data_IF_685299338533
#
_entry.id   IF_685299338533
#
_cell.length_a   1.000
_cell.length_b   1.000
_cell.length_c   1.000
_cell.angle_alpha   90.00
_cell.angle_beta   90.00
_cell.angle_gamma   90.00
#
_symmetry.space_group_name_H-M   'P 1'
#
loop_
_entity.id
_entity.type
_entity.pdbx_description
1 polymer ?
#
# COMPACT_ATOMS: atom_id res chain seq x y z
N UNK A 1 21.47 9.34 6.89
CA UNK A 1 22.18 8.63 5.72
C UNK A 1 22.47 8.85 4.98
N UNK A 2 23.00 8.80 3.69
CA UNK A 2 23.19 9.48 2.64
C UNK A 2 21.78 9.74 1.87
N UNK A 3 21.01 8.03 1.66
CA UNK A 3 19.54 8.23 1.29
C UNK A 3 19.15 9.55 1.84
N UNK A 4 18.88 9.51 2.84
CA UNK A 4 18.49 10.90 3.42
C UNK A 4 18.84 12.13 3.12
N UNK A 5 20.06 12.18 3.10
CA UNK A 5 20.50 13.62 2.41
C UNK A 5 20.67 13.51 1.08
N UNK A 6 20.52 12.94 0.15
CA UNK A 6 20.37 12.61 -1.26
C UNK A 6 18.64 13.54 -1.55
N UNK A 7 17.76 12.69 -0.60
CA UNK A 7 16.35 12.80 -0.94
C UNK A 7 16.20 14.48 -0.45
N UNK A 8 16.52 14.66 0.40
CA UNK A 8 16.50 15.83 0.72
C UNK A 8 16.92 17.16 0.26
N UNK A 9 18.09 16.59 -0.55
CA UNK A 9 19.11 17.96 -1.65
C UNK A 9 17.87 18.04 -2.75
N UNK A 10 17.64 16.91 -3.35
CA UNK A 10 16.92 16.57 -4.12
C UNK A 10 15.41 17.42 -4.33
N UNK A 11 14.97 17.70 -3.18
CA UNK A 11 14.30 18.69 -2.87
C UNK A 11 14.62 20.00 -2.79
N UNK A 12 15.49 20.18 -3.25
CA UNK A 12 15.94 21.80 -3.45
C UNK A 12 16.31 22.32 -1.66
N UNK A 13 16.80 21.32 -1.03
CA UNK A 13 17.00 21.82 0.79
C UNK A 13 18.24 21.54 0.63
N UNK A 14 19.38 22.46 0.78
CA UNK A 14 20.36 22.21 0.79
C UNK A 14 21.43 23.22 1.99
N UNK A 15 20.57 23.82 3.01
CA UNK A 15 20.83 24.42 3.80
C UNK A 15 20.08 23.32 5.13
N UNK A 16 21.00 22.88 5.89
CA UNK A 16 20.53 21.66 7.69
C UNK A 16 21.50 21.91 8.14
N UNK A 17 21.07 21.47 9.52
CA UNK A 17 21.93 20.60 10.74
C UNK A 17 21.66 19.19 10.67
N UNK A 18 22.12 18.32 10.68
CA UNK A 18 21.97 17.06 11.00
C UNK A 18 22.12 16.66 12.51
N UNK A 19 21.07 16.06 13.15
CA UNK A 19 21.91 15.88 14.48
C UNK A 19 21.53 14.61 14.53
N UNK A 20 22.26 14.22 15.22
CA UNK A 20 22.88 12.33 15.57
C UNK A 20 22.94 12.03 16.88
N UNK A 21 22.44 10.72 17.60
CA UNK A 21 22.18 10.33 18.98
C UNK A 21 23.81 10.58 19.83
N UNK A 22 23.76 11.18 20.85
CA UNK A 22 25.20 10.74 21.70
C UNK A 22 25.68 9.40 21.78
N UNK A 23 26.50 8.98 21.84
CA UNK A 23 27.57 7.51 22.21
C UNK A 23 27.14 7.24 23.52
N UNK A 24 26.21 6.76 23.55
CA UNK A 24 26.12 5.56 25.02
C UNK A 24 24.52 6.11 25.60
N UNK A 25 23.97 6.77 24.65
CA UNK A 25 22.21 6.99 24.94
C UNK A 25 21.55 5.86 25.27
N UNK A 26 21.48 6.17 26.95
CA UNK A 26 20.52 5.56 27.20
C UNK A 26 18.68 4.54 26.44
N UNK A 27 18.60 3.77 26.25
CA UNK A 27 17.05 3.98 25.72
C UNK A 27 16.43 2.87 26.64
N UNK A 28 14.91 3.46 26.61
CA UNK A 28 14.03 2.44 27.71
C UNK A 28 13.88 1.20 26.99
N UNK A 29 13.68 0.67 26.29
CA UNK A 29 13.81 -0.67 25.60
C UNK A 29 14.97 -0.58 24.43
N UNK A 30 15.30 -2.27 24.06
CA UNK A 30 15.86 -1.73 22.91
C UNK A 30 15.30 -3.51 22.55
N UNK A 31 14.68 -3.05 21.32
CA UNK A 31 14.35 -4.29 20.43
C UNK A 31 15.03 -5.01 19.23
N UNK A 32 15.35 -6.01 18.87
CA UNK A 32 15.99 -6.70 17.50
C UNK A 32 14.89 -7.74 16.72
N UNK A 33 14.93 -7.95 15.44
CA UNK A 33 14.29 -8.00 14.92
C UNK A 33 14.86 -8.99 13.80
N UNK A 34 15.25 -10.26 13.17
CA UNK A 34 15.44 -10.69 12.13
C UNK A 34 14.21 -11.08 10.97
N UNK A 35 14.78 -10.15 10.31
CA UNK A 35 13.94 -10.19 9.03
C UNK A 35 14.33 -11.34 7.76
N UNK A 36 15.45 -11.48 7.89
CA UNK A 36 16.21 -12.72 7.08
C UNK A 36 15.16 -13.41 6.23
N UNK A 37 14.15 -14.02 7.24
CA UNK A 37 13.01 -15.25 6.93
C UNK A 37 11.81 -14.41 7.14
N UNK A 38 11.54 -13.38 7.24
CA UNK A 38 10.12 -12.37 7.27
C UNK A 38 9.36 -12.00 5.70
N UNK A 39 8.27 -13.45 5.93
CA UNK A 39 7.48 -13.60 4.72
C UNK A 39 6.49 -11.90 5.19
N UNK A 40 5.74 -12.30 3.57
CA UNK A 40 4.50 -10.88 3.72
C UNK A 40 3.53 -10.81 4.79
N UNK A 41 3.20 -10.15 5.28
CA UNK A 41 2.48 -9.80 6.62
C UNK A 41 1.26 -9.20 5.96
N UNK A 42 0.39 -9.27 6.98
CA UNK A 42 -1.51 -8.81 6.85
C UNK A 42 -1.88 -8.11 8.12
N UNK A 43 -2.26 -7.31 7.79
CA UNK A 43 -3.03 -6.59 9.59
C UNK A 43 -4.73 -7.05 9.27
N UNK A 44 -5.08 -8.16 9.80
CA UNK A 44 -6.25 -8.67 9.80
C UNK A 44 -7.52 -7.55 10.64
N UNK A 45 -8.50 -7.35 9.82
CA UNK A 45 -9.70 -6.87 10.86
C UNK A 45 -9.82 -7.19 12.22
N UNK A 46 -10.01 -6.19 13.44
CA UNK A 46 -10.23 -4.72 13.24
C UNK A 46 -9.38 -4.08 13.54
N UNK A 47 -8.10 -4.49 13.97
CA UNK A 47 -6.87 -3.73 14.29
C UNK A 47 -5.56 -3.95 13.69
N UNK A 48 -4.45 -3.01 13.57
CA UNK A 48 -3.44 -3.10 13.13
C UNK A 48 -2.70 -3.76 13.91
N UNK A 49 -2.94 -3.71 15.15
CA UNK A 49 -2.09 -5.09 15.84
C UNK A 49 -2.43 -6.07 15.56
N UNK A 50 -3.18 -6.32 14.91
CA UNK A 50 -4.19 -7.98 14.37
C UNK A 50 -3.02 -8.38 13.21
N UNK A 51 -1.88 -8.42 13.41
CA UNK A 51 -0.73 -9.03 12.57
C UNK A 51 -0.54 -10.59 12.50
N UNK A 52 -1.04 -11.04 11.33
CA UNK A 52 -0.45 -12.39 10.76
C UNK A 52 0.28 -12.28 9.56
N UNK A 53 0.79 -13.60 9.36
CA UNK A 53 1.51 -14.30 8.00
C UNK A 53 -0.01 -13.88 7.19
N UNK A 54 0.63 -13.72 5.66
CA UNK A 54 -0.45 -13.41 4.98
C UNK A 54 -1.02 -14.69 4.27
N UNK A 55 -0.30 -15.82 4.74
CA UNK A 55 -0.55 -16.83 4.19
C UNK A 55 -1.75 -17.85 4.61
N UNK A 56 -2.36 -16.83 6.03
CA UNK A 56 -3.23 -17.50 6.84
C UNK A 56 -4.51 -17.10 6.08
N UNK A 57 -4.58 -16.11 5.23
CA UNK A 57 -5.71 -15.15 4.75
C UNK A 57 -5.96 -15.66 3.38
N UNK A 58 -5.00 -16.28 2.44
CA UNK A 58 -4.78 -16.94 1.31
C UNK A 58 -6.21 -17.36 1.03
N UNK A 59 -6.99 -16.73 -0.44
CA UNK A 59 -8.11 -17.53 -1.29
C UNK A 59 -9.52 -16.40 -0.11
N UNK A 60 -8.89 -15.39 1.43
CA UNK A 60 -10.22 -14.72 1.58
C UNK A 60 -10.74 -13.75 -0.11
N UNK A 61 -11.84 -13.97 -0.01
CA UNK A 61 -12.27 -13.34 -1.31
C UNK A 61 -12.47 -11.58 -1.27
N UNK A 62 -12.23 -10.61 -2.07
CA UNK A 62 -12.26 -9.08 -1.75
C UNK A 62 -12.84 -8.68 -3.15
N UNK A 63 -13.58 -7.77 -2.35
CA UNK A 63 -14.44 -6.93 -3.48
C UNK A 63 -13.72 -5.49 -3.91
N UNK A 64 -12.81 -4.91 -3.15
CA UNK A 64 -11.70 -4.28 -3.23
C UNK A 64 -10.31 -4.22 -2.94
N UNK A 65 -9.59 -3.65 -4.04
CA UNK A 65 -8.24 -3.19 -3.31
C UNK A 65 -8.35 -1.76 -3.72
N UNK A 66 -7.46 -1.36 -2.80
CA UNK A 66 -7.14 -0.02 -2.66
C UNK A 66 -5.48 0.21 -2.23
N UNK A 67 -5.13 0.72 -3.43
CA UNK A 67 -3.60 1.10 -3.40
C UNK A 67 -3.18 2.96 -3.30
N UNK A 68 -2.73 3.04 -2.19
CA UNK A 68 -2.24 4.63 -2.06
C UNK A 68 -2.66 5.24 -0.95
N UNK A 69 -2.62 6.63 -1.17
CA UNK A 69 -2.49 7.17 0.34
C UNK A 69 -0.83 7.56 0.64
N UNK A 70 -0.80 8.27 2.16
CA UNK A 70 0.29 8.07 2.17
C UNK A 70 1.43 6.90 2.82
N UNK A 71 1.05 5.87 2.57
CA UNK A 71 1.65 4.69 3.31
C UNK A 71 2.02 4.00 1.74
N UNK A 72 1.29 4.23 1.41
CA UNK A 72 1.22 3.02 0.08
C UNK A 72 1.05 3.57 -1.47
N UNK A 73 1.50 4.69 -1.47
CA UNK A 73 1.09 6.08 -2.47
C UNK A 73 2.32 6.83 -3.34
N UNK A 74 3.58 6.09 -2.80
CA UNK A 74 4.82 6.22 -3.53
C UNK A 74 4.90 5.90 -4.66
N UNK A 75 5.70 6.62 -5.82
CA UNK A 75 6.00 6.61 -6.88
C UNK A 75 6.70 4.60 -7.22
N UNK A 76 7.61 4.00 -6.11
CA UNK A 76 7.82 3.13 -6.34
C UNK A 76 6.54 1.95 -5.86
N UNK A 77 5.56 2.19 -5.22
CA UNK A 77 4.61 1.73 -4.83
C UNK A 77 4.08 1.35 -5.69
N UNK A 78 3.57 2.55 -6.29
CA UNK A 78 2.92 2.33 -8.03
C UNK A 78 3.76 1.52 -8.78
N UNK A 79 4.54 1.68 -8.89
CA UNK A 79 5.38 0.92 -10.05
C UNK A 79 5.61 -0.97 -9.33
N UNK A 80 5.55 -1.05 -8.47
CA UNK A 80 5.62 -2.39 -8.13
C UNK A 80 4.18 -3.11 -8.47
N UNK A 81 3.16 -2.27 -8.21
CA UNK A 81 1.94 -2.33 -8.92
C UNK A 81 1.41 -2.52 -10.10
N UNK A 82 2.05 -1.88 -10.82
CA UNK A 82 2.47 -1.70 -12.00
C UNK A 82 2.79 -2.86 -12.85
N UNK A 83 4.24 -3.38 -12.10
CA UNK A 83 5.43 -4.96 -12.52
C UNK A 83 4.15 -5.69 -12.23
N UNK A 84 3.60 -6.14 -11.24
CA UNK A 84 2.78 -7.44 -11.33
C UNK A 84 1.75 -7.04 -12.06
N UNK A 85 0.68 -5.90 -12.75
CA UNK A 85 -0.31 -6.25 -13.28
C UNK A 85 -0.24 -6.14 -14.52
N UNK A 86 1.38 -5.99 -15.39
CA UNK A 86 1.60 -5.56 -16.81
C UNK A 86 1.30 -6.78 -17.60
N UNK A 87 0.32 -6.17 -18.62
CA UNK A 87 -0.24 -7.27 -19.12
C UNK A 87 -1.31 -7.98 -19.17
N UNK A 88 -2.05 -7.82 -17.94
CA UNK A 88 -2.90 -8.43 -17.08
C UNK A 88 -4.26 -7.49 -16.89
N UNK A 89 -5.14 -8.25 -15.99
CA UNK A 89 -6.34 -7.35 -16.08
C UNK A 89 -6.58 -7.57 -14.50
N UNK A 90 -7.18 -6.85 -13.80
CA UNK A 90 -7.74 -7.02 -12.40
C UNK A 90 -9.17 -7.95 -12.64
N UNK A 91 -9.18 -8.35 -11.52
CA UNK A 91 -10.18 -9.40 -11.59
C UNK A 91 -11.39 -9.03 -11.70
N UNK A 92 -12.37 -9.32 -12.40
CA UNK A 92 -13.51 -9.09 -12.36
C UNK A 92 -14.70 -8.72 -11.68
N UNK A 93 -14.32 -8.88 -10.58
CA UNK A 93 -15.38 -9.02 -9.28
C UNK A 93 -14.67 -8.01 -8.39
N UNK A 94 -13.24 -7.74 -8.64
CA UNK A 94 -12.71 -6.73 -8.09
C UNK A 94 -12.31 -5.61 -8.16
N UNK A 95 -12.85 -4.32 -7.79
CA UNK A 95 -12.30 -2.63 -7.73
C UNK A 95 -10.99 -2.26 -7.52
N UNK A 96 -9.84 -2.24 -8.51
CA UNK A 96 -9.08 -2.12 -8.23
C UNK A 96 -8.93 -0.38 -8.02
N UNK A 97 -8.85 0.32 -6.64
CA UNK A 97 -8.17 1.90 -6.83
C UNK A 97 -7.11 2.23 -6.66
N UNK A 98 -6.61 3.25 -7.23
CA UNK A 98 -4.88 3.69 -7.20
C UNK A 98 -5.24 5.37 -6.68
N UNK A 99 -4.87 5.85 -5.60
CA UNK A 99 -4.31 6.72 -5.18
C UNK A 99 -3.15 7.78 -5.01
N UNK A 100 -2.74 8.15 -5.87
CA UNK A 100 -1.45 8.91 -5.61
C UNK A 100 -1.26 9.62 -4.62
N UNK A 101 0.17 9.65 -3.94
CA UNK A 101 0.24 10.10 -2.45
C UNK A 101 0.15 11.71 -3.05
N UNK A 102 0.94 12.72 -3.56
CA UNK A 102 0.94 14.17 -4.24
C UNK A 102 0.54 13.89 -5.56
N UNK A 103 1.16 15.11 -6.18
CA UNK A 103 0.80 15.18 -7.44
C UNK A 103 2.06 14.81 -8.15
N UNK A 104 3.24 15.44 -7.54
CA UNK A 104 4.49 14.78 -7.86
C UNK A 104 4.73 13.60 -8.42
N UNK A 105 4.27 12.41 -7.54
CA UNK A 105 4.18 11.61 -7.32
C UNK A 105 3.12 10.47 -8.73
N UNK A 106 2.18 11.71 -8.78
CA UNK A 106 1.17 11.67 -10.27
C UNK A 106 2.13 11.48 -11.49
N UNK A 107 2.67 12.46 -11.41
CA UNK A 107 3.75 12.84 -12.33
C UNK A 107 4.93 11.98 -13.05
N UNK A 108 5.51 11.70 -12.01
CA UNK A 108 6.35 10.69 -11.95
C UNK A 108 6.01 9.24 -12.57
N UNK A 109 4.95 8.86 -11.69
CA UNK A 109 4.01 7.76 -12.27
C UNK A 109 3.77 7.64 -13.69
N UNK A 110 3.32 8.77 -14.14
CA UNK A 110 2.88 8.96 -15.58
C UNK A 110 4.34 9.00 -16.74
N UNK A 111 5.12 9.52 -16.05
CA UNK A 111 6.22 9.57 -16.90
C UNK A 111 7.16 8.15 -17.16
N UNK A 112 7.23 7.28 -16.14
CA UNK A 112 7.54 5.68 -15.76
C UNK A 112 6.48 5.13 -16.81
N UNK A 113 5.71 5.25 -17.17
CA UNK A 113 4.51 4.87 -17.93
C UNK A 113 3.70 3.19 -16.59
N UNK A 114 3.82 3.53 -15.31
CA UNK A 114 3.42 2.95 -14.32
C UNK A 114 1.59 3.17 -14.43
N UNK A 115 1.22 4.47 -14.55
CA UNK A 115 0.36 4.93 -14.58
C UNK A 115 -0.48 4.35 -15.67
N UNK A 116 -0.13 4.22 -17.08
CA UNK A 116 -0.23 3.88 -18.48
C UNK A 116 -1.18 2.11 -18.53
N UNK A 117 0.09 1.37 -17.29
CA UNK A 117 0.14 -0.38 -17.50
C UNK A 117 -1.53 0.01 -16.33
N UNK A 118 -1.08 0.62 -15.20
CA UNK A 118 -2.51 0.31 -14.60
C UNK A 118 -3.80 0.11 -14.77
N UNK A 119 -3.75 1.77 -15.53
CA UNK A 119 -5.41 1.85 -16.31
C UNK A 119 -5.24 0.88 -17.43
N UNK A 120 -4.21 0.15 -18.20
CA UNK A 120 -4.45 -0.80 -18.86
C UNK A 120 -4.92 -2.45 -18.61
N UNK A 121 -4.14 -2.48 -17.30
CA UNK A 121 -5.24 -3.57 -16.07
C UNK A 121 -6.47 -3.26 -15.68
N UNK A 122 -6.79 -2.00 -15.55
CA UNK A 122 -8.14 -2.00 -15.47
C UNK A 122 -8.45 -1.09 -14.26
N UNK A 123 -7.22 -0.72 -13.60
CA UNK A 123 -7.38 0.17 -12.22
C UNK A 123 -8.58 1.43 -12.31
N UNK A 124 -9.09 1.56 -11.45
CA UNK A 124 -9.80 2.96 -11.53
C UNK A 124 -8.91 4.10 -10.63
N UNK A 125 -8.69 5.08 -10.91
CA UNK A 125 -7.79 6.39 -10.22
C UNK A 125 -8.77 7.49 -9.36
N UNK A 126 -7.85 7.76 -8.28
CA UNK A 126 -8.30 9.19 -7.63
C UNK A 126 -7.47 10.05 -7.89
N UNK A 127 -7.77 11.27 -8.20
CA UNK A 127 -7.19 12.47 -7.81
C UNK A 127 -6.15 12.34 -6.68
N UNK A 128 -4.51 12.92 -6.78
CA UNK A 128 -4.00 12.54 -5.45
C UNK A 128 -4.31 13.24 -4.11
N UNK A 129 -4.40 12.41 -3.17
CA UNK A 129 -5.25 12.41 -1.66
C UNK A 129 -5.04 11.60 -0.90
N UNK A 130 -6.31 11.57 0.19
CA UNK A 130 -6.47 10.67 0.87
C UNK A 130 -8.40 9.37 0.50
N UNK A 131 -8.62 10.26 -0.13
CA UNK A 131 -9.87 9.14 -0.52
C UNK A 131 -10.60 8.57 0.29
N UNK A 132 -10.73 7.09 0.35
CA UNK A 132 -11.51 6.39 1.12
C UNK A 132 -10.64 5.81 2.50
N UNK A 133 -9.56 6.42 2.20
CA UNK A 133 -8.77 6.08 3.66
C UNK A 133 -9.09 6.49 4.59
N UNK A 134 -9.70 7.85 4.85
CA UNK A 134 -10.44 8.87 6.17
C UNK A 134 -12.14 8.45 6.08
N UNK A 135 -12.69 7.47 5.20
CA UNK A 135 -13.90 7.50 4.71
C UNK A 135 -14.74 8.46 4.14
N UNK A 136 -14.09 9.32 3.16
CA UNK A 136 -14.85 10.31 3.16
C UNK A 136 -15.05 10.44 1.48
N UNK A 137 -14.98 10.07 0.58
CA UNK A 137 -15.16 9.32 -0.66
C UNK A 137 -14.19 8.63 -2.07
N UNK A 138 -14.80 8.46 -2.67
CA UNK A 138 -13.83 7.57 -3.58
C UNK A 138 -13.48 6.27 -3.35
N UNK A 139 -13.87 5.16 -2.98
CA UNK A 139 -13.75 3.65 -2.55
C UNK A 139 -14.00 3.49 -1.27
N UNK A 140 -15.36 4.03 -0.93
CA UNK A 140 -16.26 3.70 0.06
C UNK A 140 -16.62 2.58 0.22
N UNK A 141 -16.40 1.67 1.15
CA UNK A 141 -17.23 0.59 1.87
C UNK A 141 -18.66 0.11 1.71
N UNK A 142 -19.37 -0.72 1.19
CA UNK A 142 -20.80 -1.12 1.82
C UNK A 142 -20.23 -2.00 2.75
N UNK A 143 -21.65 -2.48 3.78
CA UNK A 143 -22.14 -3.39 4.37
C UNK A 143 -21.54 -4.40 3.71
N UNK A 144 -20.75 -5.62 4.49
CA UNK A 144 -20.36 -6.86 4.03
C UNK A 144 -19.29 -6.73 2.81
N UNK A 145 -18.34 -5.92 2.32
CA UNK A 145 -17.48 -5.97 1.45
C UNK A 145 -16.60 -5.92 1.87
N UNK A 146 -15.21 -6.63 1.46
CA UNK A 146 -13.75 -6.64 1.91
C UNK A 146 -13.27 -6.25 1.33
N UNK A 147 -12.42 -5.30 1.72
CA UNK A 147 -11.03 -4.62 1.06
C UNK A 147 -10.10 -4.97 1.94
N UNK A 148 -8.67 -4.80 0.93
CA UNK A 148 -7.04 -4.79 1.21
C UNK A 148 -6.94 -3.95 0.79
N UNK A 149 -6.15 -3.26 1.72
CA UNK A 149 -5.53 -1.85 1.64
C UNK A 149 -3.79 -1.36 1.73
N UNK A 150 -3.00 -0.73 1.28
CA UNK A 150 -1.84 -0.32 1.61
C UNK A 150 -1.55 1.06 2.27
N UNK A 151 -3.37 1.35 2.92
CA UNK A 151 -3.09 2.12 4.08
C UNK A 151 -2.47 1.66 5.28
N UNK A 152 -2.70 2.86 6.63
CA UNK A 152 -2.35 2.36 7.74
C UNK A 152 -3.71 1.99 8.61
N UNK A 153 -4.68 1.78 8.36
CA UNK A 153 -6.05 2.27 9.23
C UNK A 153 -6.86 0.51 9.36
N UNK A 154 -7.14 0.04 10.02
CA UNK A 154 -8.43 -1.12 9.28
C UNK A 154 -9.57 -1.21 10.58
N UNK A 155 -9.52 0.09 11.38
CA UNK A 155 -10.89 0.12 12.63
C UNK A 155 -11.98 -0.05 11.71
N UNK A 156 -13.44 -0.50 12.34
CA UNK A 156 -15.02 -0.41 11.82
C UNK A 156 -15.40 1.45 11.09
N UNK A 157 -15.19 1.23 10.42
CA UNK A 157 -15.62 2.66 9.45
C UNK A 157 -14.88 2.92 9.05
N UNK A 158 -13.64 2.64 9.34
CA UNK A 158 -12.40 3.41 8.71
C UNK A 158 -12.68 3.96 7.01
N UNK A 159 -13.11 3.03 5.98
CA UNK A 159 -13.28 3.63 5.17
C UNK A 159 -14.88 3.43 4.63
N UNK A 160 -15.74 3.17 5.11
CA UNK A 160 -17.53 3.86 5.15
C UNK A 160 -17.94 3.03 6.13
N UNK A 161 -18.22 1.48 5.65
CA UNK A 161 -19.59 0.76 6.62
C UNK A 161 -18.38 0.03 8.06
N UNK A 162 -19.24 0.28 8.83
CA UNK A 162 -18.62 -0.58 10.07
C UNK A 162 -18.85 -2.18 10.34
N UNK A 163 -19.57 -2.23 8.73
CA UNK A 163 -20.35 -3.72 8.86
C UNK A 163 -18.73 -4.05 7.52
N UNK A 164 -18.02 -3.47 7.42
CA UNK A 164 -16.79 -4.05 6.01
C UNK A 164 -15.67 -4.51 6.88
N UNK A 165 -15.20 -5.31 6.27
CA UNK A 165 -13.68 -5.81 6.54
C UNK A 165 -12.40 -5.43 5.89
N UNK A 166 -11.50 -4.89 6.26
CA UNK A 166 -10.68 -4.06 5.79
C UNK A 166 -9.13 -4.76 6.35
N UNK A 167 -8.21 -5.21 5.71
CA UNK A 167 -7.46 -6.04 5.53
C UNK A 167 -5.88 -5.05 5.02
N UNK A 168 -5.02 -4.94 6.15
CA UNK A 168 -3.43 -4.11 5.73
C UNK A 168 -2.69 -5.26 5.20
N UNK A 169 -2.05 -4.49 3.84
CA UNK A 169 -1.02 -5.42 3.22
C UNK A 169 0.07 -4.50 2.60
N UNK A 170 1.08 -4.53 2.02
CA UNK A 170 2.19 -4.39 0.93
C UNK A 170 1.21 -3.72 0.05
N UNK A 171 1.82 -2.99 -0.85
CA UNK A 171 1.23 -2.68 -2.32
C UNK A 171 1.29 -3.79 -3.19
N UNK A 172 2.44 -4.58 -3.08
CA UNK A 172 2.25 -5.87 -3.52
C UNK A 172 1.40 -6.77 -3.38
N UNK A 173 1.26 -6.86 -2.21
CA UNK A 173 -0.13 -8.13 -1.53
C UNK A 173 -1.40 -7.31 -2.10
N UNK A 174 -1.38 -5.88 -2.00
CA UNK A 174 -3.05 -5.15 -2.75
C UNK A 174 -2.61 -5.49 -4.29
N UNK A 175 -1.77 -5.37 -4.84
CA UNK A 175 -2.06 -5.74 -6.29
C UNK A 175 -1.99 -6.95 -6.73
N UNK A 176 -1.30 -8.23 -5.98
CA UNK A 176 -1.84 -9.40 -6.09
C UNK A 176 -3.46 -9.80 -5.88
N UNK A 177 -3.54 -9.33 -5.13
CA UNK A 177 -5.34 -9.53 -4.49
C UNK A 177 -5.97 -8.78 -5.26
N UNK A 178 -5.70 -7.67 -6.08
CA UNK A 178 -6.51 -7.19 -7.25
C UNK A 178 -6.24 -8.41 -8.63
N UNK A 179 -5.45 -8.31 -9.19
CA UNK A 179 -5.28 -9.33 -9.89
C UNK A 179 -6.08 -10.61 -9.88
N UNK A 180 -6.10 -11.19 -8.74
CA UNK A 180 -6.79 -12.41 -8.47
C UNK A 180 -8.16 -12.51 -8.02
N UNK A 181 -8.67 -11.56 -7.65
CA UNK A 181 -9.93 -11.09 -7.00
C UNK A 181 -10.07 -11.61 -5.22
N UNK A 182 -8.90 -12.19 -4.32
CA UNK A 182 -8.99 -12.51 -3.35
C UNK A 182 -7.37 -12.62 -2.60
N UNK A 183 -7.12 -12.50 -1.13
CA UNK A 183 -6.33 -12.27 -0.74
C UNK A 183 -4.89 -13.35 -1.42
N UNK A 184 -3.76 -12.81 -1.59
CA UNK A 184 -2.81 -13.83 -2.52
C UNK A 184 -1.31 -13.72 -2.37
N UNK A 185 -0.48 -14.43 -2.52
CA UNK A 185 0.89 -14.54 -2.17
C UNK A 185 1.19 -13.42 -3.07
N UNK A 186 2.45 -12.20 -3.18
CA UNK A 186 2.74 -11.44 -3.81
C UNK A 186 4.13 -12.02 -4.76
N UNK A 187 4.71 -13.15 -3.60
CA UNK A 187 6.13 -13.51 -4.40
C UNK A 187 6.39 -13.93 -5.89
N UNK A 188 5.12 -14.61 -6.19
CA UNK A 188 5.18 -15.43 -7.82
C UNK A 188 5.21 -14.47 -9.26
N UNK A 189 4.99 -13.20 -8.35
CA UNK A 189 4.90 -12.17 -9.30
C UNK A 189 6.20 -10.90 -9.47
N UNK A 190 6.40 -11.22 -8.16
CA UNK A 190 8.40 -10.07 -8.07
C UNK A 190 9.17 -10.63 -8.31
N UNK A 191 9.13 -12.15 -8.65
CA UNK A 191 10.13 -12.97 -9.17
C UNK A 191 10.84 -12.62 -10.29
N UNK A 192 11.88 -11.61 -10.26
CA UNK A 192 12.77 -11.21 -11.57
C UNK A 192 13.54 -10.84 -11.58
#
# INVERSE_FOLDING_TARGET
>A
DDITLDFVRSRGKHDFRVFTTDPGYPYAAEHTYDVSSLKPQLAAPHSVDNVHPLEKFIGTPIDQAFLGTCTGGRAEDLAIAARILKGKKVHRRTRFIVVPATKGVLLEAMARGDMQTLVEAGATFVTPGCAACLGTHEGILAPGETCITASSRNFPGRMGSTKAQIYVGSPASVAAAALEGKIADPAPYLDE
#
